data_IF_884237433506
#
_entry.id   IF_884237433506
#
_cell.length_a   1.000
_cell.length_b   1.000
_cell.length_c   1.000
_cell.angle_alpha   90.00
_cell.angle_beta   90.00
_cell.angle_gamma   90.00
#
_symmetry.space_group_name_H-M   'P 1'
#
loop_
_entity.id
_entity.type
_entity.pdbx_description
1 polymer ?
#
# COMPACT_ATOMS: atom_id res chain seq x y z
N UNK A 1 42.97 14.84 -8.18
CA UNK A 1 43.34 13.40 -7.07
C UNK A 1 42.53 12.87 -6.53
N UNK A 2 40.96 13.43 -6.34
CA UNK A 2 39.97 13.16 -5.98
C UNK A 2 38.97 12.16 -7.03
N UNK A 3 39.21 12.21 -7.97
CA UNK A 3 38.33 12.00 -9.16
C UNK A 3 38.79 10.15 -9.36
N UNK A 4 40.24 9.91 -9.07
CA UNK A 4 40.88 8.54 -9.42
C UNK A 4 40.05 7.22 -8.38
N UNK A 5 39.59 7.81 -7.42
CA UNK A 5 39.37 6.59 -6.68
C UNK A 5 37.81 6.18 -6.33
N UNK A 6 37.34 7.02 -6.84
CA UNK A 6 35.77 6.43 -7.32
C UNK A 6 35.11 5.94 -8.32
N UNK A 7 36.76 5.14 -9.23
CA UNK A 7 36.77 4.44 -10.15
C UNK A 7 37.31 2.79 -9.75
N UNK A 8 37.41 2.50 -8.69
CA UNK A 8 38.17 1.04 -8.56
C UNK A 8 36.81 0.34 -7.41
N UNK A 9 36.07 1.45 -6.75
CA UNK A 9 34.88 0.45 -5.94
C UNK A 9 33.60 -0.41 -6.89
N UNK A 10 33.76 -0.36 -8.38
CA UNK A 10 32.65 -0.94 -9.00
C UNK A 10 33.24 -1.78 -10.02
N UNK A 11 34.37 -2.69 -9.18
CA UNK A 11 34.73 -3.89 -10.07
C UNK A 11 34.48 -5.73 -9.38
N UNK A 12 33.97 -5.69 -8.39
CA UNK A 12 33.54 -7.11 -7.65
C UNK A 12 32.82 -7.32 -7.05
N UNK A 13 31.64 -7.49 -7.47
CA UNK A 13 30.70 -8.12 -6.60
C UNK A 13 29.39 -8.69 -7.82
N UNK A 14 29.71 -9.17 -8.40
CA UNK A 14 28.51 -9.83 -9.68
C UNK A 14 29.48 -11.15 -10.36
N UNK A 15 29.35 -12.38 -9.60
CA UNK A 15 28.66 -13.69 -9.74
C UNK A 15 29.21 -14.42 -8.99
N UNK A 16 27.92 -14.92 -8.22
CA UNK A 16 27.93 -16.35 -7.65
C UNK A 16 26.73 -16.20 -6.81
N UNK A 17 25.22 -17.14 -6.91
CA UNK A 17 24.66 -17.93 -6.61
C UNK A 17 23.27 -17.97 -6.89
N UNK A 18 23.42 -19.70 -7.95
CA UNK A 18 22.12 -19.88 -8.33
C UNK A 18 21.51 -20.36 -7.58
N UNK A 19 20.17 -20.54 -7.32
CA UNK A 19 19.32 -21.17 -6.37
C UNK A 19 17.92 -20.98 -7.36
N UNK A 20 17.82 -22.33 -7.59
CA UNK A 20 16.64 -22.80 -8.09
C UNK A 20 15.28 -22.96 -6.91
N UNK A 21 14.43 -23.97 -7.26
CA UNK A 21 13.04 -23.20 -7.49
C UNK A 21 12.05 -22.86 -6.80
N UNK A 22 10.83 -22.18 -6.65
CA UNK A 22 9.93 -21.94 -6.09
C UNK A 22 8.69 -22.05 -6.85
N UNK A 23 8.42 -23.00 -7.37
CA UNK A 23 6.38 -23.39 -7.49
C UNK A 23 5.81 -23.21 -6.06
N UNK A 24 4.85 -22.02 -6.33
CA UNK A 24 3.55 -22.02 -5.31
C UNK A 24 2.87 -21.07 -5.72
N UNK A 25 1.61 -20.99 -5.53
CA UNK A 25 0.47 -20.73 -5.71
C UNK A 25 0.25 -18.90 -5.77
N UNK A 26 -0.34 -18.28 -6.95
CA UNK A 26 -0.88 -17.23 -6.45
C UNK A 26 -1.45 -16.31 -5.85
N UNK A 27 -1.13 -15.00 -5.68
CA UNK A 27 -2.02 -13.72 -4.56
C UNK A 27 -3.23 -13.51 -5.59
N UNK A 28 -4.37 -13.47 -5.29
CA UNK A 28 -5.17 -13.05 -5.97
C UNK A 28 -5.77 -11.33 -5.17
N UNK A 29 -4.61 -11.19 -4.74
CA UNK A 29 -4.29 -9.80 -4.43
C UNK A 29 -3.51 -8.92 -4.90
N UNK A 30 -2.74 -9.30 -5.63
CA UNK A 30 -2.15 -8.69 -6.81
C UNK A 30 -2.54 -8.03 -7.99
N UNK A 31 -3.44 -9.15 -8.24
CA UNK A 31 -4.36 -8.50 -9.42
C UNK A 31 -5.25 -7.60 -9.30
N UNK A 32 -5.63 -7.01 -8.38
CA UNK A 32 -7.23 -6.07 -7.74
C UNK A 32 -6.34 -4.48 -8.70
N UNK A 33 -4.84 -4.50 -8.43
CA UNK A 33 -4.32 -3.08 -8.14
C UNK A 33 -3.69 -3.28 -9.87
N UNK A 34 -3.65 -4.02 -10.47
CA UNK A 34 -3.35 -4.20 -12.09
C UNK A 34 -4.65 -3.93 -12.68
N UNK A 35 -5.62 -4.37 -12.27
CA UNK A 35 -7.21 -4.39 -13.39
C UNK A 35 -7.67 -2.73 -12.91
N UNK A 36 -7.39 -2.52 -12.10
CA UNK A 36 -7.90 -1.07 -11.56
C UNK A 36 -6.83 -0.24 -12.22
N UNK A 37 -5.84 -0.46 -12.63
CA UNK A 37 -5.05 0.32 -12.98
C UNK A 37 -5.08 0.32 -14.77
N UNK A 38 -5.08 -0.97 -15.25
CA UNK A 38 -5.83 -0.80 -16.46
C UNK A 38 -7.38 -0.44 -16.73
N UNK A 39 -8.12 -0.76 -16.18
CA UNK A 39 -9.18 0.10 -16.27
C UNK A 39 -9.27 1.45 -16.39
N UNK A 40 -8.43 1.99 -15.69
CA UNK A 40 -8.27 3.85 -15.41
C UNK A 40 -7.34 4.16 -16.71
N UNK A 41 -6.59 2.83 -17.22
CA UNK A 41 -5.76 3.63 -18.76
C UNK A 41 -7.20 3.61 -19.42
N UNK A 42 -7.98 2.55 -19.80
CA UNK A 42 -8.92 2.55 -20.61
C UNK A 42 -9.83 3.63 -20.68
N UNK A 43 -9.81 3.99 -19.46
CA UNK A 43 -11.21 5.45 -19.18
C UNK A 43 -10.18 6.40 -19.95
N UNK A 44 -9.35 6.48 -20.37
CA UNK A 44 -8.10 7.85 -20.50
C UNK A 44 -8.36 8.79 -19.23
N UNK A 45 -7.81 8.03 -18.11
CA UNK A 45 -7.45 8.90 -16.57
C UNK A 45 -6.21 8.64 -16.73
N UNK A 46 -5.47 9.27 -17.80
CA UNK A 46 -3.62 9.14 -17.90
C UNK A 46 -3.17 10.17 -17.77
N UNK A 47 -1.79 10.96 -17.99
CA UNK A 47 -1.05 11.83 -17.56
C UNK A 47 -1.93 13.21 -17.77
N UNK A 48 -2.05 13.95 -16.25
CA UNK A 48 -3.14 15.22 -15.99
C UNK A 48 -4.19 14.71 -15.36
N UNK A 49 -4.70 13.66 -15.34
CA UNK A 49 -6.07 13.31 -14.51
C UNK A 49 -5.73 12.76 -13.07
N UNK A 50 -4.79 13.10 -12.36
CA UNK A 50 -4.19 12.39 -11.05
C UNK A 50 -5.69 12.69 -10.30
N UNK A 51 -6.05 13.32 -10.21
CA UNK A 51 -7.26 13.53 -8.80
C UNK A 51 -8.34 12.31 -9.46
N UNK A 52 -8.83 12.41 -10.77
CA UNK A 52 -10.19 11.83 -10.99
C UNK A 52 -9.71 10.06 -10.97
N UNK A 53 -8.22 10.02 -11.67
CA UNK A 53 -7.82 8.62 -11.37
C UNK A 53 -7.46 7.97 -10.02
N UNK A 54 -7.13 8.95 -9.28
CA UNK A 54 -7.12 8.64 -7.40
C UNK A 54 -8.74 7.97 -7.49
N UNK A 55 -9.84 8.87 -7.67
CA UNK A 55 -11.07 8.83 -7.20
C UNK A 55 -11.65 7.48 -7.62
N UNK A 56 -11.22 7.44 -9.27
CA UNK A 56 -11.37 6.01 -9.39
C UNK A 56 -10.62 4.52 -9.37
N UNK A 57 -9.68 4.88 -8.84
CA UNK A 57 -9.04 3.55 -8.41
C UNK A 57 -9.23 3.19 -6.79
N UNK A 58 -9.80 4.81 -5.60
CA UNK A 58 -10.14 4.11 -4.79
C UNK A 58 -11.88 3.37 -4.72
N UNK A 59 -12.89 3.47 -5.84
CA UNK A 59 -14.16 3.33 -6.02
C UNK A 59 -13.82 1.50 -6.78
N UNK A 60 -12.54 1.38 -7.75
CA UNK A 60 -12.56 0.00 -8.38
C UNK A 60 -11.77 -1.07 -7.51
N UNK A 61 -11.41 -0.04 -6.05
CA UNK A 61 -10.36 -1.07 -5.18
C UNK A 61 -11.81 -1.12 -4.27
N UNK A 62 -12.16 -0.92 -3.96
CA UNK A 62 -13.69 -0.61 -3.04
C UNK A 62 -14.29 -1.77 -3.40
N UNK A 63 -15.39 -1.76 -4.74
CA UNK A 63 -16.56 -2.20 -5.42
C UNK A 63 -15.97 -3.94 -5.52
N UNK A 64 -14.39 -3.99 -5.96
CA UNK A 64 -14.12 -5.87 -5.87
C UNK A 64 -13.74 -6.36 -4.68
N UNK A 65 -13.68 -5.40 -3.21
CA UNK A 65 -13.17 -5.89 -2.04
C UNK A 65 -14.47 -6.52 -1.44
N UNK A 66 -15.48 -6.42 -2.11
CA UNK A 66 -17.28 -6.63 -2.01
C UNK A 66 -17.16 -8.66 -2.04
N UNK A 67 -16.81 -9.03 -3.24
CA UNK A 67 -16.80 -10.03 -3.70
C UNK A 67 -15.40 -10.77 -3.53
N UNK A 68 -14.99 -11.43 -1.85
CA UNK A 68 -14.20 -12.03 -1.34
C UNK A 68 -13.00 -11.41 -0.67
N UNK A 69 -13.19 -11.43 0.63
CA UNK A 69 -12.69 -11.86 1.49
C UNK A 69 -11.85 -9.55 2.22
N UNK A 70 -12.49 -9.60 3.26
CA UNK A 70 -12.49 -8.55 4.69
C UNK A 70 -12.18 -7.13 3.88
N UNK A 71 -12.67 -6.00 4.18
CA UNK A 71 -12.49 -4.75 3.90
C UNK A 71 -11.74 -4.71 4.89
N UNK A 72 -10.29 -4.80 4.70
CA UNK A 72 -9.28 -4.05 5.55
C UNK A 72 -9.25 -2.87 4.74
N UNK A 73 -10.30 -1.43 5.29
CA UNK A 73 -10.04 -0.24 5.83
C UNK A 73 -8.43 -0.07 6.27
N UNK A 74 -7.43 0.43 5.05
CA UNK A 74 -6.53 0.28 4.89
C UNK A 74 -5.94 0.88 6.44
N UNK A 75 -4.88 0.01 7.47
CA UNK A 75 -4.43 0.33 8.57
C UNK A 75 -4.21 2.08 8.80
N UNK A 76 -4.08 2.69 7.62
CA UNK A 76 -4.24 4.48 7.74
C UNK A 76 -5.56 4.88 7.45
N UNK A 77 -6.42 4.28 7.47
CA UNK A 77 -7.85 4.75 6.86
C UNK A 77 -8.52 4.45 8.67
N UNK A 78 -8.13 3.15 9.03
CA UNK A 78 -8.57 2.91 10.54
C UNK A 78 -8.01 3.75 11.39
N UNK A 79 -6.95 3.91 11.69
CA UNK A 79 -6.13 5.10 12.24
C UNK A 79 -6.68 6.25 12.35
N UNK A 80 -7.31 7.05 11.18
CA UNK A 80 -7.76 8.42 11.09
C UNK A 80 -9.13 7.98 11.89
N UNK A 81 -9.75 7.17 11.18
CA UNK A 81 -11.30 6.91 12.50
C UNK A 81 -10.97 6.56 13.76
N UNK A 82 -10.37 6.29 13.86
CA UNK A 82 -9.81 5.66 15.87
C UNK A 82 -9.54 7.53 16.38
N UNK A 83 -8.80 8.45 15.46
CA UNK A 83 -7.91 9.52 16.47
C UNK A 83 -9.34 10.23 15.76
N UNK A 84 -10.03 10.63 14.98
CA UNK A 84 -11.55 11.54 15.01
C UNK A 84 -12.32 10.58 16.58
N UNK A 85 -13.08 9.87 16.35
CA UNK A 85 -13.31 9.47 17.70
C UNK A 85 -12.98 9.35 18.72
N UNK A 86 -11.72 9.43 19.18
CA UNK A 86 -11.13 9.66 20.29
C UNK A 86 -11.10 11.03 20.42
N UNK A 87 -10.72 12.09 19.32
CA UNK A 87 -11.47 13.38 20.06
C UNK A 87 -12.22 13.64 19.82
N UNK A 88 -13.48 12.93 19.88
CA UNK A 88 -14.78 13.41 19.27
C UNK A 88 -15.54 13.05 21.28
N UNK A 89 -14.93 11.77 21.32
CA UNK A 89 -14.82 11.28 22.93
C UNK A 89 -13.93 12.07 23.99
N UNK A 90 -12.97 13.23 24.02
CA UNK A 90 -12.39 13.90 24.41
C UNK A 90 -11.53 13.42 25.04
N UNK A 91 -11.17 11.89 24.61
CA UNK A 91 -9.81 11.36 25.29
C UNK A 91 -8.45 11.81 25.04
N UNK A 92 -8.05 11.93 26.13
CA UNK A 92 -6.42 12.33 26.52
C UNK A 92 -5.55 11.50 27.62
N UNK A 93 -4.24 11.40 27.09
CA UNK A 93 -3.93 11.05 28.41
C UNK A 93 -4.09 9.13 27.79
N UNK A 94 -3.93 8.92 29.29
CA UNK A 94 -3.97 7.33 29.13
C UNK A 94 -5.29 6.55 28.63
N UNK A 95 -6.50 6.97 28.64
CA UNK A 95 -7.81 7.27 28.36
C UNK A 95 -7.42 6.68 26.37
N UNK A 96 -6.92 7.83 25.95
CA UNK A 96 -6.67 7.54 24.63
C UNK A 96 -5.68 6.78 23.96
N UNK A 97 -5.00 6.23 24.46
CA UNK A 97 -3.78 5.19 24.56
C UNK A 97 -4.73 4.01 24.52
N UNK A 98 -5.82 3.84 25.62
CA UNK A 98 -6.12 2.39 25.76
C UNK A 98 -7.52 2.37 24.51
N UNK A 99 -7.80 3.61 24.26
CA UNK A 99 -8.80 3.12 23.07
C UNK A 99 -8.25 3.48 21.84
N UNK A 100 -6.95 3.87 21.43
CA UNK A 100 -6.54 3.51 20.27
C UNK A 100 -5.88 2.27 19.63
N UNK A 101 -5.36 1.47 21.50
CA UNK A 101 -4.97 0.26 20.80
C UNK A 101 -6.09 -0.81 20.75
N UNK A 102 -7.24 -0.50 21.34
CA UNK A 102 -8.53 -1.41 21.40
C UNK A 102 -8.99 -1.21 19.79
N UNK A 103 -9.16 -0.31 19.59
CA UNK A 103 -9.89 0.57 18.04
C UNK A 103 -8.70 -0.32 16.83
N UNK A 104 -7.50 -0.08 17.27
CA UNK A 104 -6.51 -0.21 16.12
C UNK A 104 -6.49 -1.86 16.15
N UNK A 105 -6.58 -2.88 17.09
CA UNK A 105 -6.41 -4.51 17.03
C UNK A 105 -6.73 -5.02 16.28
N UNK A 106 -7.83 -5.01 15.16
CA UNK A 106 -8.62 -5.21 14.41
C UNK A 106 -8.02 -5.59 12.99
#
# INVERSE_FOLDING_TARGET
MWTAVRALTLGLFVLSLGGTPYALGAPAQQNKMKVCNDQANTKGLGEGKGEERRAFMKECLSAKSEKGGGGKESQQNKMKTCNKEAAAKELTGDARKKFMSNCLSS
#
